data_IF_479620489865
#
_entry.id   IF_479620489865
#
_cell.length_a   1.000
_cell.length_b   1.000
_cell.length_c   1.000
_cell.angle_alpha   90.00
_cell.angle_beta   90.00
_cell.angle_gamma   90.00
#
_symmetry.space_group_name_H-M   'P 1'
#
loop_
_entity.id
_entity.type
_entity.pdbx_description
1 polymer ?
#
# COMPACT_ATOMS: atom_id res chain seq x y z
N UNK A 1 29.64 -31.99 -47.70
CA UNK A 1 28.15 -31.52 -47.24
C UNK A 1 28.33 -30.50 -45.52
N UNK A 2 27.84 -29.65 -46.17
CA UNK A 2 27.58 -28.47 -45.46
C UNK A 2 26.88 -28.97 -44.07
N UNK A 3 27.42 -28.94 -42.25
CA UNK A 3 26.93 -29.39 -41.50
C UNK A 3 25.20 -28.98 -41.87
N UNK A 4 23.93 -28.81 -41.52
CA UNK A 4 23.17 -28.57 -41.29
C UNK A 4 23.41 -27.95 -39.83
N UNK A 5 22.91 -26.07 -39.74
CA UNK A 5 23.23 -25.70 -38.83
C UNK A 5 21.78 -26.26 -37.51
N UNK A 6 22.49 -26.40 -36.34
CA UNK A 6 21.46 -26.97 -35.10
C UNK A 6 20.73 -26.18 -34.97
N UNK A 7 19.27 -26.60 -34.71
CA UNK A 7 18.01 -25.32 -34.30
C UNK A 7 18.32 -24.71 -32.89
N UNK A 8 18.82 -23.48 -33.20
CA UNK A 8 18.98 -22.70 -31.85
C UNK A 8 17.75 -22.97 -30.98
N UNK A 9 18.19 -22.83 -29.60
CA UNK A 9 17.33 -23.48 -28.74
C UNK A 9 16.09 -21.80 -28.49
N UNK A 10 15.03 -21.59 -28.72
CA UNK A 10 14.10 -20.71 -28.68
C UNK A 10 14.31 -19.73 -27.15
N UNK A 11 14.67 -18.83 -27.18
CA UNK A 11 14.81 -18.03 -26.37
C UNK A 11 13.74 -18.55 -24.77
N UNK A 12 14.09 -18.48 -23.70
CA UNK A 12 12.81 -18.50 -22.64
C UNK A 12 12.11 -17.77 -22.61
N UNK A 13 10.44 -18.02 -22.49
CA UNK A 13 9.36 -17.64 -22.26
C UNK A 13 9.23 -16.82 -21.23
N UNK A 14 8.59 -15.64 -20.87
CA UNK A 14 7.72 -15.40 -19.37
C UNK A 14 6.78 -14.48 -19.68
N UNK A 15 5.68 -15.14 -19.51
CA UNK A 15 4.49 -14.90 -20.19
C UNK A 15 3.64 -14.05 -19.57
N UNK A 16 3.64 -14.06 -18.11
CA UNK A 16 3.28 -12.83 -17.21
C UNK A 16 3.84 -11.95 -16.71
N UNK A 17 5.71 -11.94 -17.38
CA UNK A 17 6.18 -10.59 -16.83
C UNK A 17 6.89 -10.66 -15.45
N UNK A 18 6.45 -11.89 -14.55
CA UNK A 18 7.09 -12.10 -13.18
C UNK A 18 8.61 -12.35 -12.87
N UNK A 19 9.25 -12.71 -14.10
CA UNK A 19 10.42 -12.70 -13.90
C UNK A 19 10.78 -14.12 -14.02
N UNK A 20 9.96 -15.25 -13.81
CA UNK A 20 10.51 -16.59 -14.03
C UNK A 20 9.64 -16.99 -15.09
N UNK A 21 10.84 -17.62 -15.70
CA UNK A 21 10.20 -18.41 -17.09
C UNK A 21 9.20 -19.44 -16.88
N UNK A 22 8.55 -19.94 -17.96
CA UNK A 22 7.49 -20.72 -17.90
C UNK A 22 7.89 -22.02 -17.40
N UNK A 23 8.60 -22.53 -18.25
CA UNK A 23 9.23 -24.11 -17.78
C UNK A 23 8.98 -24.31 -16.10
N UNK A 24 9.64 -22.94 -15.49
CA UNK A 24 9.37 -22.98 -13.94
C UNK A 24 8.86 -22.52 -12.84
N UNK A 25 7.74 -21.77 -14.12
CA UNK A 25 6.47 -21.16 -13.57
C UNK A 25 5.32 -21.54 -12.85
N UNK A 26 5.47 -22.07 -11.49
CA UNK A 26 4.56 -22.88 -10.99
C UNK A 26 2.88 -21.63 -11.13
N UNK A 27 3.05 -20.90 -10.81
CA UNK A 27 1.93 -19.99 -10.80
C UNK A 27 1.85 -18.82 -11.82
N UNK A 28 1.57 -19.36 -12.94
CA UNK A 28 1.00 -18.63 -14.31
C UNK A 28 -0.32 -17.27 -13.95
N UNK A 29 0.08 -15.97 -15.10
CA UNK A 29 -0.78 -15.13 -14.43
C UNK A 29 -0.54 -14.13 -13.20
N UNK A 30 1.01 -14.43 -12.76
CA UNK A 30 0.82 -13.12 -11.55
C UNK A 30 0.73 -11.80 -12.26
N UNK A 31 0.19 -10.72 -11.26
CA UNK A 31 -0.08 -9.80 -11.44
C UNK A 31 1.31 -8.77 -11.96
N UNK A 32 1.26 -8.25 -13.35
CA UNK A 32 2.10 -7.22 -13.42
C UNK A 32 3.02 -6.37 -12.30
N UNK A 33 4.19 -6.17 -12.05
CA UNK A 33 5.12 -5.64 -10.33
C UNK A 33 4.84 -6.26 -9.57
N UNK A 34 4.01 -7.39 -9.28
CA UNK A 34 4.39 -8.34 -8.20
C UNK A 34 5.51 -8.79 -8.11
N UNK A 35 6.27 -9.28 -6.56
CA UNK A 35 6.80 -9.93 -6.40
C UNK A 35 6.49 -10.86 -6.18
N UNK A 36 7.36 -11.91 -6.42
CA UNK A 36 7.60 -13.18 -6.51
C UNK A 36 8.40 -14.24 -6.26
N UNK A 37 8.28 -15.53 -5.59
CA UNK A 37 9.31 -16.28 -5.12
C UNK A 37 10.11 -17.33 -6.68
N UNK A 38 11.10 -17.79 -6.30
CA UNK A 38 11.75 -18.77 -7.94
C UNK A 38 10.80 -19.42 -8.47
N UNK A 39 9.72 -19.71 -7.69
CA UNK A 39 8.04 -20.42 -8.67
C UNK A 39 7.71 -19.71 -8.77
N UNK A 40 7.60 -18.42 -9.43
CA UNK A 40 6.69 -17.75 -9.75
C UNK A 40 5.28 -17.09 -8.93
N UNK A 41 5.54 -17.64 -7.73
CA UNK A 41 4.40 -17.36 -7.01
C UNK A 41 4.48 -16.22 -6.38
N UNK A 42 3.47 -15.61 -5.61
CA UNK A 42 3.57 -14.12 -4.59
C UNK A 42 4.18 -14.97 -3.58
N UNK A 43 4.83 -13.62 -3.04
CA UNK A 43 5.25 -13.84 -1.56
C UNK A 43 3.91 -13.16 -1.19
N UNK A 44 3.58 -14.51 0.16
CA UNK A 44 2.91 -13.87 1.53
C UNK A 44 3.49 -13.08 2.36
N UNK A 45 2.70 -11.93 2.71
CA UNK A 45 3.42 -10.89 3.82
C UNK A 45 3.05 -11.80 4.78
N UNK A 46 4.55 -11.76 5.77
CA UNK A 46 4.20 -12.64 7.06
C UNK A 46 3.87 -11.83 8.67
N UNK A 47 4.05 -10.36 8.17
CA UNK A 47 3.99 -9.62 9.16
C UNK A 47 3.53 -8.59 9.04
N UNK A 48 2.20 -7.42 9.82
CA UNK A 48 1.33 -6.15 9.89
C UNK A 48 2.76 -5.33 9.74
N UNK A 49 2.66 -4.52 8.63
CA UNK A 49 3.33 -3.43 8.30
C UNK A 49 2.80 -2.00 8.54
N UNK A 50 3.57 -1.23 9.00
CA UNK A 50 2.74 0.31 8.77
C UNK A 50 3.69 1.20 8.38
N UNK A 51 3.18 1.96 7.94
CA UNK A 51 4.17 3.49 6.75
C UNK A 51 3.19 4.50 7.77
N UNK A 52 4.19 5.24 8.25
CA UNK A 52 3.92 6.71 8.64
C UNK A 52 3.88 7.42 7.20
N UNK A 53 3.39 7.87 6.76
CA UNK A 53 2.61 8.26 5.58
C UNK A 53 2.99 10.13 5.68
N UNK A 54 4.46 10.71 5.15
CA UNK A 54 4.53 12.05 5.03
C UNK A 54 3.53 12.76 4.56
N UNK A 55 2.32 13.00 4.37
CA UNK A 55 1.65 13.92 4.00
C UNK A 55 0.79 15.05 5.05
N UNK A 56 0.94 16.11 4.13
CA UNK A 56 0.21 17.36 4.73
C UNK A 56 -0.87 18.01 4.59
N UNK A 57 -2.16 18.41 5.10
CA UNK A 57 -3.46 19.21 4.51
C UNK A 57 -3.31 20.38 4.61
N UNK A 58 -4.29 20.76 4.18
CA UNK A 58 -4.69 22.12 4.41
C UNK A 58 -5.52 22.97 5.51
N UNK A 59 -4.72 23.30 6.87
CA UNK A 59 -5.39 23.49 7.92
C UNK A 59 -7.16 24.46 7.61
N UNK A 60 -8.38 23.66 8.23
CA UNK A 60 -8.37 22.51 9.04
C UNK A 60 -9.05 21.56 8.09
N UNK A 61 -8.42 21.25 6.73
CA UNK A 61 -9.30 21.03 5.75
C UNK A 61 -8.47 18.91 5.55
N UNK A 62 -9.51 18.64 5.19
CA UNK A 62 -8.29 17.03 4.48
C UNK A 62 -8.24 17.41 2.84
N UNK A 63 -8.20 18.46 2.21
CA UNK A 63 -7.17 18.39 1.17
C UNK A 63 -5.83 18.11 0.94
N UNK A 64 -5.62 17.27 0.44
CA UNK A 64 -4.21 16.50 0.32
C UNK A 64 -3.32 17.45 -0.30
N UNK A 65 -2.36 17.94 -0.10
CA UNK A 65 -1.31 18.46 -0.62
C UNK A 65 -0.33 17.64 -1.68
N UNK A 66 -0.66 18.08 -2.81
CA UNK A 66 0.10 17.22 -4.19
C UNK A 66 1.71 17.46 -3.56
N UNK A 67 2.39 17.69 -2.78
CA UNK A 67 3.61 17.85 -2.72
C UNK A 67 4.09 17.08 -1.78
N UNK A 68 2.97 16.09 -1.36
CA UNK A 68 3.73 15.56 -0.38
C UNK A 68 2.87 13.57 -0.78
N UNK A 69 2.73 13.67 -1.71
CA UNK A 69 2.47 12.45 -3.00
C UNK A 69 3.32 11.15 -2.84
N UNK A 70 4.57 11.66 -2.59
CA UNK A 70 5.91 10.70 -2.50
C UNK A 70 5.24 9.33 -1.40
N UNK A 71 5.05 9.87 -0.25
CA UNK A 71 4.43 8.39 0.87
C UNK A 71 3.77 7.27 0.05
N UNK A 72 2.16 8.12 -0.01
CA UNK A 72 1.55 7.46 -0.58
C UNK A 72 2.16 6.49 -1.85
N UNK A 73 2.60 7.41 -2.73
CA UNK A 73 3.75 5.85 -3.94
C UNK A 73 3.70 5.38 -3.45
N UNK A 74 4.90 5.30 -2.60
CA UNK A 74 5.65 4.45 -1.85
C UNK A 74 4.55 2.57 -1.41
N UNK A 75 3.56 3.11 -0.86
CA UNK A 75 2.91 2.74 -0.30
C UNK A 75 1.89 1.96 -1.21
N UNK A 76 1.61 2.78 -2.17
CA UNK A 76 0.73 1.80 -3.76
C UNK A 76 1.64 0.97 -4.36
N UNK A 77 3.33 1.58 -4.39
CA UNK A 77 4.30 0.21 -5.34
C UNK A 77 4.19 -0.93 -3.97
N UNK A 78 4.43 -0.82 -2.67
CA UNK A 78 4.14 -2.29 -1.58
C UNK A 78 3.05 -2.97 -1.81
N UNK A 79 1.80 -2.44 -2.07
CA UNK A 79 0.58 -3.04 -2.40
C UNK A 79 0.84 -3.74 -3.73
N UNK A 80 1.19 -3.11 -4.97
CA UNK A 80 1.74 -3.42 -5.85
C UNK A 80 2.49 -4.98 -6.16
N UNK A 81 3.59 -5.20 -5.14
CA UNK A 81 4.56 -5.98 -5.15
C UNK A 81 4.08 -6.76 -4.42
N UNK A 82 3.25 -6.45 -3.73
CA UNK A 82 2.30 -7.90 -2.21
C UNK A 82 0.75 -7.90 -2.83
N UNK A 83 0.31 -8.14 -3.78
CA UNK A 83 -0.74 -8.11 -4.47
C UNK A 83 -2.06 -8.99 -3.25
N UNK A 84 -1.41 -9.94 -2.35
CA UNK A 84 -2.44 -10.34 -1.86
C UNK A 84 -2.67 -10.01 -0.01
N UNK A 85 -2.05 -8.44 -0.10
CA UNK A 85 -2.22 -7.57 0.46
C UNK A 85 -3.54 -6.57 0.87
N UNK A 86 -4.04 -6.65 2.09
CA UNK A 86 -5.07 -5.68 2.14
C UNK A 86 -4.30 -4.14 2.90
N UNK A 87 -4.82 -3.03 2.98
CA UNK A 87 -4.67 -1.67 3.59
C UNK A 87 -5.58 -1.15 4.81
N UNK A 88 -5.28 -0.85 5.43
CA UNK A 88 -6.23 0.22 6.42
C UNK A 88 -5.52 1.62 6.61
N UNK A 89 -6.17 2.60 6.03
CA UNK A 89 -5.51 3.75 6.20
C UNK A 89 -5.96 4.89 7.70
N UNK A 90 -4.82 4.84 8.36
CA UNK A 90 -5.36 5.47 9.74
C UNK A 90 -5.26 6.96 9.50
N UNK A 91 -5.99 7.88 10.27
CA UNK A 91 -6.11 9.21 10.29
C UNK A 91 -6.12 9.68 11.81
N UNK A 92 -4.53 10.27 12.14
CA UNK A 92 -4.91 10.82 13.35
C UNK A 92 -4.26 12.12 13.83
N UNK A 93 -5.39 12.91 14.83
CA UNK A 93 -5.17 14.08 14.77
C UNK A 93 -4.55 14.53 16.66
N UNK A 94 -4.22 15.26 16.87
CA UNK A 94 -3.20 16.09 18.14
C UNK A 94 -4.53 16.21 19.12
N UNK A 95 -4.64 16.66 20.55
CA UNK A 95 -5.39 16.93 21.25
C UNK A 95 -6.63 18.54 21.09
N UNK A 96 -6.36 18.88 20.44
CA UNK A 96 -6.72 20.24 20.06
C UNK A 96 -8.08 20.46 19.24
N UNK A 97 -9.45 21.02 20.12
CA UNK A 97 -10.39 20.85 18.88
C UNK A 97 -11.16 19.86 20.07
N UNK A 98 -12.23 19.68 19.70
CA UNK A 98 -13.64 19.48 20.36
C UNK A 98 -12.82 17.30 19.34
N UNK A 99 -13.47 16.20 20.78
CA UNK A 99 -13.36 15.01 20.20
C UNK A 99 -13.91 14.70 19.07
N UNK A 100 -15.25 14.99 18.50
CA UNK A 100 -16.21 14.90 17.39
C UNK A 100 -15.80 15.30 16.09
N UNK A 101 -15.18 16.67 16.31
CA UNK A 101 -14.49 17.64 15.26
C UNK A 101 -13.04 16.81 14.75
N UNK A 102 -12.56 16.36 16.03
CA UNK A 102 -11.10 15.71 15.49
C UNK A 102 -11.65 14.02 14.84
N UNK A 103 -12.71 13.31 15.48
CA UNK A 103 -12.69 12.30 15.07
C UNK A 103 -13.25 12.27 13.30
N UNK A 104 -13.75 13.32 13.10
CA UNK A 104 -14.24 14.10 11.70
C UNK A 104 -13.11 14.02 10.87
N UNK A 105 -12.10 14.73 11.82
CA UNK A 105 -11.36 15.07 10.48
C UNK A 105 -10.11 14.37 10.17
N UNK A 106 -9.99 13.19 11.16
CA UNK A 106 -9.38 12.20 10.89
C UNK A 106 -10.14 11.16 10.00
N UNK A 107 -11.23 10.88 10.26
CA UNK A 107 -11.99 10.16 8.83
C UNK A 107 -11.60 10.45 7.49
N UNK A 108 -11.68 12.11 7.58
CA UNK A 108 -11.65 12.39 5.87
C UNK A 108 -10.39 13.02 5.86
N UNK A 109 -9.17 13.03 6.50
CA UNK A 109 -8.15 12.82 5.80
C UNK A 109 -7.59 10.98 5.77
N UNK A 110 -8.00 10.58 6.51
CA UNK A 110 -7.26 8.64 6.04
C UNK A 110 -8.27 8.46 4.77
N UNK A 111 -9.75 9.39 4.54
CA UNK A 111 -10.43 8.63 3.60
C UNK A 111 -9.66 9.52 2.00
N UNK A 112 -9.48 10.83 2.71
CA UNK A 112 -8.74 11.37 1.10
C UNK A 112 -7.31 10.91 0.53
N UNK A 113 -6.28 9.90 1.41
CA UNK A 113 -5.44 9.44 1.29
C UNK A 113 -5.83 8.13 0.46
N UNK A 114 -7.15 7.17 1.08
CA UNK A 114 -7.37 6.13 0.29
C UNK A 114 -8.23 6.52 -0.88
N UNK A 115 -8.69 7.59 -1.24
CA UNK A 115 -9.10 7.89 -2.52
C UNK A 115 -7.69 8.03 -3.32
N UNK A 116 -6.98 8.79 -2.98
CA UNK A 116 -5.66 8.64 -3.62
C UNK A 116 -4.80 7.53 -3.73
N UNK A 117 -5.31 6.41 -3.77
CA UNK A 117 -4.47 4.67 -3.49
C UNK A 117 -5.52 4.35 -4.86
N UNK A 118 -6.65 4.36 -4.50
CA UNK A 118 -7.89 3.74 -5.64
C UNK A 118 -7.84 4.65 -6.98
N UNK A 119 -7.99 6.27 -6.81
CA UNK A 119 -7.65 6.96 -7.92
C UNK A 119 -6.58 7.30 -8.88
N UNK A 120 -5.59 7.50 -7.89
CA UNK A 120 -4.49 7.93 -8.87
C UNK A 120 -3.37 6.57 -8.75
N UNK A 121 -2.87 5.81 -8.27
CA UNK A 121 -2.57 4.81 -8.26
C UNK A 121 -2.97 3.42 -8.56
N UNK A 122 -4.52 3.54 -8.50
CA UNK A 122 -5.11 2.16 -9.59
C UNK A 122 -5.29 1.01 -8.84
N UNK A 123 -5.14 1.20 -7.20
CA UNK A 123 -5.02 -0.16 -6.04
C UNK A 123 -6.42 -0.17 -5.90
N UNK A 124 -6.70 -1.83 -6.30
CA UNK A 124 -8.69 -2.37 -6.10
C UNK A 124 -9.07 -1.58 -4.54
N UNK A 125 -10.27 -0.81 -4.92
CA UNK A 125 -11.01 -0.43 -3.89
C UNK A 125 -11.07 -1.53 -3.12
N UNK A 126 -11.23 -2.86 -3.70
CA UNK A 126 -11.68 -3.69 -2.44
C UNK A 126 -10.58 -3.98 -1.27
N UNK A 127 -9.13 -3.54 -1.40
CA UNK A 127 -8.61 -3.54 -1.00
C UNK A 127 -7.81 -2.75 0.01
N UNK A 128 -8.65 -1.69 -0.49
CA UNK A 128 -8.22 -0.14 0.64
C UNK A 128 -9.31 0.32 1.43
N UNK A 129 -9.28 0.46 2.81
CA UNK A 129 -9.96 1.04 3.93
C UNK A 129 -9.82 2.04 4.51
N UNK A 130 -10.23 2.73 5.26
CA UNK A 130 -10.00 4.07 5.79
C UNK A 130 -10.81 4.16 7.42
N UNK A 131 -9.95 4.46 8.26
CA UNK A 131 -10.42 4.43 9.64
C UNK A 131 -9.98 6.06 10.38
N UNK A 132 -10.57 6.53 10.90
CA UNK A 132 -10.32 7.95 11.74
C UNK A 132 -10.39 7.60 13.53
N UNK A 133 -9.32 7.84 13.69
CA UNK A 133 -8.99 7.53 15.50
C UNK A 133 -9.19 9.22 16.13
N UNK A 134 -9.39 9.83 15.88
CA UNK A 134 -9.21 11.64 16.51
C UNK A 134 -8.01 11.56 17.20
N UNK A 135 -8.32 12.09 18.18
CA UNK A 135 -7.05 11.89 19.52
C UNK A 135 -7.08 11.02 20.37
N UNK A 136 -7.55 9.61 19.82
CA UNK A 136 -7.78 8.39 20.70
C UNK A 136 -6.12 8.23 20.71
N UNK A 137 -4.98 7.69 20.14
CA UNK A 137 -4.14 6.78 19.91
C UNK A 137 -3.10 8.25 19.34
N UNK A 138 -2.48 8.33 20.27
CA UNK A 138 -1.57 9.64 20.65
C UNK A 138 0.11 8.69 21.00
N UNK A 139 1.10 9.21 19.72
CA UNK A 139 2.41 8.48 19.78
C UNK A 139 3.25 10.01 20.77
N UNK A 140 2.96 11.09 20.40
CA UNK A 140 3.80 11.81 21.59
C UNK A 140 2.70 12.78 22.39
N UNK A 141 3.13 13.62 22.88
CA UNK A 141 2.57 14.65 24.27
C UNK A 141 2.23 15.57 23.53
N UNK A 142 0.77 15.52 23.56
CA UNK A 142 0.12 16.84 23.47
C UNK A 142 0.63 18.04 24.02
N UNK A 143 1.60 18.56 24.84
CA UNK A 143 1.91 19.41 25.49
C UNK A 143 2.44 20.28 24.81
N UNK A 144 3.46 19.77 23.59
CA UNK A 144 4.79 20.46 23.46
C UNK A 144 3.85 19.92 21.98
N UNK A 145 4.40 21.05 20.79
CA UNK A 145 4.37 21.66 19.47
C UNK A 145 4.74 20.27 18.99
N UNK A 146 6.24 20.21 19.17
CA UNK A 146 6.60 18.88 18.45
C UNK A 146 5.63 17.78 18.61
N UNK A 147 5.29 17.45 19.89
CA UNK A 147 4.34 15.91 20.27
C UNK A 147 3.06 16.49 18.89
N UNK A 148 2.48 17.07 19.45
CA UNK A 148 1.37 17.47 18.75
C UNK A 148 1.43 17.24 17.06
N UNK A 149 2.26 17.59 16.61
CA UNK A 149 2.70 17.71 15.02
C UNK A 149 3.10 16.08 15.11
N UNK A 150 4.05 15.14 15.51
CA UNK A 150 3.77 13.72 15.41
C UNK A 150 3.02 13.33 15.76
N UNK A 151 1.77 13.56 16.42
CA UNK A 151 0.22 13.20 16.52
C UNK A 151 -0.59 13.16 15.76
N UNK A 152 -0.71 14.68 14.66
CA UNK A 152 -1.18 14.64 13.53
C UNK A 152 -0.71 14.20 12.25
N UNK A 153 -0.96 13.09 11.94
CA UNK A 153 -0.34 11.76 11.06
C UNK A 153 -1.76 10.70 10.36
N UNK A 154 -1.09 10.20 9.40
CA UNK A 154 -1.93 9.36 8.97
C UNK A 154 -1.10 8.04 8.74
N UNK A 155 -1.27 7.10 8.57
CA UNK A 155 -0.43 5.86 9.16
C UNK A 155 -0.92 4.74 7.93
N UNK A 156 0.08 4.12 6.96
CA UNK A 156 -1.04 3.02 6.18
C UNK A 156 -0.69 1.56 7.00
N UNK A 157 -1.86 0.93 7.23
CA UNK A 157 -1.62 -0.71 7.96
C UNK A 157 -1.67 -1.65 6.93
N UNK A 158 -0.38 -2.06 6.61
CA UNK A 158 -0.41 -3.35 5.59
C UNK A 158 -0.84 -4.67 5.99
N UNK A 159 -1.37 -5.70 5.88
CA UNK A 159 -1.77 -6.70 6.29
C UNK A 159 -1.87 -7.70 5.42
N UNK A 160 -1.52 -9.03 5.87
CA UNK A 160 -2.14 -10.20 4.49
C UNK A 160 -4.00 -10.15 4.45
N UNK A 161 -4.27 -10.22 2.76
CA UNK A 161 -5.31 -10.24 3.08
C UNK A 161 -6.10 -12.16 2.94
N UNK A 162 -6.70 -12.48 4.01
CA UNK A 162 -7.13 -13.43 4.49
C UNK A 162 -8.08 -14.44 3.63
N UNK A 163 -9.07 -13.50 2.72
CA UNK A 163 -10.01 -14.57 1.88
C UNK A 163 -8.76 -14.92 0.37
N UNK A 164 -8.28 -13.96 0.04
CA UNK A 164 -7.21 -14.51 -0.48
C UNK A 164 -6.49 -15.74 -0.66
N UNK A 165 -5.73 -16.33 0.59
CA UNK A 165 -5.26 -17.37 1.06
C UNK A 165 -6.29 -18.60 1.02
N UNK A 166 -7.37 -18.16 1.17
CA UNK A 166 -8.37 -19.81 1.00
C UNK A 166 -8.70 -19.97 -0.31
N UNK A 167 -8.47 -18.84 -1.25
CA UNK A 167 -8.98 -19.25 -2.84
C UNK A 167 -7.53 -19.90 -3.53
N UNK A 168 -6.62 -19.91 -3.10
CA UNK A 168 -5.42 -20.54 -4.01
C UNK A 168 -5.39 -21.88 -3.55
#
# INVERSE_FOLDING_TARGET
PTPKPEPVAAAPVDTDGDGVFDPQDQCPGTAKGAKVDEKGCYIMLKETKSFNLDVKFAKPSADLDPNYMGSISDLATFLTQYPTTDVVVEGHTDANGSDAYNQKLSEQRAKAVADALISSYHIDASRVSSAGYGEARPVASNATAEGRAQNRRVVGVVKASVEKRVMQ
#
